data_IF_332210171661
#
_entry.id   IF_332210171661
#
_cell.length_a   1.000
_cell.length_b   1.000
_cell.length_c   1.000
_cell.angle_alpha   90.00
_cell.angle_beta   90.00
_cell.angle_gamma   90.00
#
_symmetry.space_group_name_H-M   'P 1'
#
loop_
_entity.id
_entity.type
_entity.pdbx_description
1 polymer ?
#
# COMPACT_ATOMS: atom_id res chain seq x y z
N UNK A 1 -2.71 -9.76 -14.76
CA UNK A 1 -2.06 -9.17 -15.50
C UNK A 1 -1.41 -8.01 -14.05
N UNK A 2 -0.21 -8.60 -13.76
CA UNK A 2 1.01 -7.71 -12.99
C UNK A 2 1.23 -6.46 -13.78
N UNK A 3 1.31 -5.44 -13.05
CA UNK A 3 1.68 -4.44 -13.84
C UNK A 3 3.63 -3.98 -13.53
N UNK A 4 3.77 -4.36 -12.37
CA UNK A 4 5.11 -4.19 -11.95
C UNK A 4 5.76 -5.65 -12.56
N UNK A 5 6.59 -5.45 -12.58
CA UNK A 5 7.82 -6.47 -13.60
C UNK A 5 8.17 -7.83 -12.60
N UNK A 6 7.12 -8.46 -12.22
CA UNK A 6 6.89 -9.46 -11.12
C UNK A 6 7.23 -9.76 -9.32
N UNK A 7 7.62 -7.98 -9.13
CA UNK A 7 7.78 -7.06 -8.19
C UNK A 7 6.96 -7.09 -7.44
N UNK A 8 6.62 -7.22 -6.64
CA UNK A 8 5.24 -6.54 -5.17
C UNK A 8 5.75 -5.33 -5.07
N UNK A 9 4.26 -4.88 -4.90
CA UNK A 9 4.78 -3.44 -4.11
C UNK A 9 5.16 -3.04 -2.83
N UNK A 10 4.37 -4.31 -2.18
CA UNK A 10 4.70 -4.29 -0.98
C UNK A 10 5.00 -5.52 0.01
N UNK A 11 5.68 -6.26 0.81
CA UNK A 11 5.35 -7.12 1.56
C UNK A 11 4.97 -7.08 3.01
N UNK A 12 3.85 -7.43 3.63
CA UNK A 12 3.75 -6.97 4.74
C UNK A 12 3.65 -8.42 6.04
N UNK A 13 4.51 -8.12 6.96
CA UNK A 13 4.64 -9.25 7.91
C UNK A 13 4.02 -8.26 9.13
N UNK A 14 2.97 -9.44 9.21
CA UNK A 14 2.22 -9.45 11.09
C UNK A 14 2.55 -10.77 12.20
N UNK A 15 3.46 -9.85 13.19
CA UNK A 15 3.88 -10.38 14.63
C UNK A 15 2.73 -9.76 15.54
N UNK A 16 2.44 -10.77 16.29
CA UNK A 16 1.66 -10.56 18.01
C UNK A 16 2.76 -10.08 18.70
N UNK A 17 2.48 -8.98 19.81
CA UNK A 17 3.25 -8.04 20.92
C UNK A 17 2.64 -8.84 22.07
N UNK A 18 1.48 -8.30 22.24
CA UNK A 18 0.52 -8.66 23.15
C UNK A 18 -0.65 -8.84 22.86
N UNK A 19 -1.69 -9.15 23.84
CA UNK A 19 -3.47 -9.70 23.52
C UNK A 19 -4.04 -8.50 22.96
N UNK A 20 -4.53 -8.68 21.73
CA UNK A 20 -4.77 -7.35 20.97
C UNK A 20 -4.09 -6.29 20.55
N UNK A 21 -2.55 -6.16 20.32
CA UNK A 21 -1.55 -5.59 19.84
C UNK A 21 -0.64 -6.22 18.85
N UNK A 22 -0.67 -6.12 17.85
CA UNK A 22 0.29 -6.28 16.74
C UNK A 22 1.10 -5.12 16.33
N UNK A 23 2.49 -5.91 15.96
CA UNK A 23 3.12 -5.14 14.77
C UNK A 23 2.89 -5.17 13.24
N UNK A 24 3.50 -4.37 12.26
CA UNK A 24 3.28 -4.80 11.01
C UNK A 24 4.79 -4.43 10.64
N UNK A 25 5.56 -5.27 9.83
CA UNK A 25 6.36 -4.78 9.40
C UNK A 25 6.44 -4.88 7.67
N UNK A 26 6.22 -3.30 7.29
CA UNK A 26 5.80 -3.37 5.84
C UNK A 26 7.02 -3.07 4.83
N UNK A 27 7.74 -4.05 4.02
CA UNK A 27 8.36 -3.63 3.19
C UNK A 27 8.21 -3.33 2.20
N UNK A 28 9.13 -2.45 1.20
CA UNK A 28 8.42 -1.64 0.09
C UNK A 28 9.02 -2.66 -0.90
N UNK A 29 8.70 -1.74 -2.77
CA UNK A 29 9.37 -2.61 -4.13
C UNK A 29 11.07 -1.86 -3.63
N UNK A 30 11.44 -0.55 -2.81
CA UNK A 30 13.25 -0.01 -3.14
C UNK A 30 13.58 -1.08 -1.53
N UNK A 31 12.85 -1.49 -0.89
CA UNK A 31 13.50 -2.18 -0.32
C UNK A 31 13.61 -1.10 1.64
N UNK A 32 12.71 -0.33 1.27
CA UNK A 32 12.35 1.04 2.66
C UNK A 32 11.53 -0.28 3.36
N UNK A 33 11.93 -0.06 4.67
CA UNK A 33 11.32 -1.02 5.54
C UNK A 33 10.71 0.25 7.17
N UNK A 34 9.12 -0.45 7.10
CA UNK A 34 8.50 0.08 8.07
C UNK A 34 7.78 -0.34 9.35
N UNK A 35 8.29 -0.25 10.49
CA UNK A 35 7.49 -1.10 11.51
C UNK A 35 6.24 -0.34 12.25
N UNK A 36 4.89 -0.81 11.91
CA UNK A 36 3.84 0.22 12.76
C UNK A 36 3.25 -1.13 13.62
N UNK A 37 2.86 -0.28 14.69
CA UNK A 37 2.10 -0.61 15.86
C UNK A 37 0.61 -0.65 15.26
N UNK A 38 -0.37 -1.49 15.64
CA UNK A 38 -1.49 -2.07 15.08
C UNK A 38 -2.29 -2.49 16.30
N UNK A 39 -3.68 -2.24 16.78
CA UNK A 39 -4.53 -2.27 17.56
C UNK A 39 -5.93 -2.36 16.73
N UNK A 40 -5.89 -3.31 16.28
CA UNK A 40 -7.47 -3.57 15.49
C UNK A 40 -7.63 -5.69 14.37
N UNK A 41 -8.37 -5.79 14.00
CA UNK A 41 -8.65 -7.37 13.03
C UNK A 41 -8.31 -6.77 12.22
N UNK A 42 -8.36 -6.30 11.32
CA UNK A 42 -8.10 -5.81 9.94
C UNK A 42 -7.68 -4.49 9.60
N UNK A 43 -6.58 -4.81 8.43
CA UNK A 43 -5.62 -3.52 7.91
C UNK A 43 -6.37 -3.53 6.17
N UNK A 44 -5.34 -2.19 6.09
CA UNK A 44 -5.85 -1.58 4.42
C UNK A 44 -4.26 -1.07 4.03
N UNK A 45 -3.90 -0.84 3.25
CA UNK A 45 -3.04 -0.13 2.06
C UNK A 45 -3.19 0.49 1.70
N UNK A 46 -3.27 2.13 1.00
CA UNK A 46 -3.11 2.67 0.02
C UNK A 46 -1.78 2.98 -0.43
N UNK A 47 -2.11 3.41 -1.63
CA UNK A 47 -0.58 3.70 -2.24
C UNK A 47 -0.90 4.60 -3.38
N UNK A 48 -0.23 5.61 -4.08
CA UNK A 48 -0.38 6.40 -4.97
C UNK A 48 0.85 6.02 -6.14
N UNK A 49 -0.13 5.73 -7.33
CA UNK A 49 0.07 5.30 -8.33
C UNK A 49 0.56 5.85 -9.43
N UNK A 50 1.86 6.85 -10.04
CA UNK A 50 1.97 7.22 -11.23
C UNK A 50 2.07 6.75 -12.40
N UNK A 51 0.95 6.86 -13.55
CA UNK A 51 1.18 6.30 -14.72
C UNK A 51 1.99 7.03 -16.18
N UNK A 52 2.90 6.65 -17.15
CA UNK A 52 2.57 7.17 -18.49
C UNK A 52 1.86 6.61 -19.08
N UNK A 53 1.40 7.61 -20.21
CA UNK A 53 0.51 7.72 -20.77
C UNK A 53 1.04 6.38 -22.21
N UNK A 54 0.25 4.95 -22.08
CA UNK A 54 1.13 3.41 -22.40
C UNK A 54 0.83 4.01 -24.27
N UNK A 55 0.16 4.94 -24.98
CA UNK A 55 0.36 5.32 -26.34
C UNK A 55 1.59 6.17 -26.67
N UNK A 56 2.08 7.08 -25.86
CA UNK A 56 3.41 7.47 -26.01
C UNK A 56 4.39 6.68 -25.73
N UNK A 57 4.72 6.00 -24.29
CA UNK A 57 5.49 4.96 -23.53
C UNK A 57 4.87 4.07 -23.12
N UNK A 58 5.31 3.34 -24.19
CA UNK A 58 5.35 1.41 -23.74
C UNK A 58 5.99 0.63 -22.88
N UNK A 59 6.89 1.10 -22.42
CA UNK A 59 7.91 0.42 -21.67
C UNK A 59 8.26 1.12 -20.64
N UNK A 60 7.57 2.15 -19.90
CA UNK A 60 7.65 2.77 -18.77
C UNK A 60 6.75 2.10 -17.23
N UNK A 61 7.54 1.68 -16.72
CA UNK A 61 6.78 0.92 -15.60
C UNK A 61 5.84 2.26 -14.77
N UNK A 62 5.20 1.61 -13.98
CA UNK A 62 4.15 2.59 -13.60
C UNK A 62 5.04 2.81 -11.88
N UNK A 63 5.21 4.36 -11.55
CA UNK A 63 5.78 4.18 -10.22
C UNK A 63 4.49 4.21 -9.13
N UNK A 64 5.40 3.22 -8.22
CA UNK A 64 4.18 3.46 -7.21
C UNK A 64 5.01 4.13 -6.11
N UNK A 65 4.10 4.58 -5.12
CA UNK A 65 4.55 4.87 -3.34
C UNK A 65 3.36 4.20 -2.23
N UNK A 66 4.03 3.99 -1.69
CA UNK A 66 2.72 3.09 -0.51
C UNK A 66 2.58 4.75 0.68
N UNK A 67 1.48 5.03 1.03
CA UNK A 67 0.96 6.45 1.28
C UNK A 67 0.73 6.54 3.34
N UNK A 68 -0.36 5.36 3.13
CA UNK A 68 -1.08 5.34 4.13
C UNK A 68 -1.14 3.56 4.67
N UNK A 69 -0.32 3.14 5.90
CA UNK A 69 -0.93 2.23 6.70
C UNK A 69 -2.12 2.47 7.76
N UNK A 70 -3.28 1.49 7.57
CA UNK A 70 -4.23 1.62 8.25
C UNK A 70 -4.51 0.76 9.43
N UNK A 71 -5.01 0.52 10.63
CA UNK A 71 -5.19 -0.43 11.62
C UNK A 71 -7.20 -0.03 11.54
N UNK A 72 -7.89 -1.14 11.46
CA UNK A 72 -9.79 -1.15 11.50
C UNK A 72 -10.12 -2.33 12.39
N UNK A 73 -10.75 -1.64 13.25
CA UNK A 73 -11.75 -2.60 14.08
C UNK A 73 -12.95 -2.76 13.43
N UNK A 74 -13.36 -4.02 13.93
CA UNK A 74 -14.76 -4.30 13.82
C UNK A 74 -15.51 -3.92 14.98
N UNK A 75 -15.78 -3.04 15.08
CA UNK A 75 -16.84 -2.57 16.19
C UNK A 75 -18.21 -3.00 15.52
N UNK A 76 -19.36 -3.29 16.13
CA UNK A 76 -20.47 -3.90 15.53
C UNK A 76 -21.08 -2.89 14.82
N UNK A 77 -21.78 -3.78 13.58
CA UNK A 77 -22.88 -2.89 12.70
C UNK A 77 -23.71 -1.76 12.80
N UNK A 78 -23.55 -0.98 14.34
CA UNK A 78 -24.47 -0.05 14.93
C UNK A 78 -23.65 1.00 14.68
N UNK A 79 -22.17 0.86 15.04
CA UNK A 79 -21.28 2.22 15.62
C UNK A 79 -20.39 2.46 14.87
N UNK A 80 -21.29 3.40 13.68
CA UNK A 80 -20.19 3.79 12.25
C UNK A 80 -19.25 4.55 12.68
N UNK A 81 -18.56 4.29 13.75
CA UNK A 81 -16.77 4.75 13.77
C UNK A 81 -16.10 3.76 13.89
N UNK A 82 -15.60 3.30 12.25
CA UNK A 82 -14.54 2.50 12.33
C UNK A 82 -13.43 3.57 12.73
N UNK A 83 -12.71 3.58 13.88
CA UNK A 83 -11.52 3.67 14.35
C UNK A 83 -10.55 3.72 13.06
N UNK A 84 -10.43 4.37 12.29
CA UNK A 84 -9.24 4.21 11.41
C UNK A 84 -8.22 5.25 12.05
N UNK A 85 -7.00 4.21 12.22
CA UNK A 85 -5.95 4.82 12.69
C UNK A 85 -5.00 5.02 11.33
N UNK A 86 -4.37 5.98 10.74
CA UNK A 86 -4.08 6.37 9.46
C UNK A 86 -2.39 6.45 9.78
N UNK A 87 -1.40 5.56 9.50
CA UNK A 87 -0.14 6.18 9.65
C UNK A 87 0.19 5.87 8.35
N UNK A 88 0.94 7.46 8.05
CA UNK A 88 1.55 7.65 7.10
C UNK A 88 2.99 6.94 6.75
N UNK A 89 3.34 6.36 6.38
CA UNK A 89 4.96 5.35 5.51
C UNK A 89 5.97 5.89 4.97
N UNK A 90 5.71 7.09 4.27
CA UNK A 90 6.62 7.95 3.79
C UNK A 90 6.81 9.39 4.62
N UNK A 91 7.26 10.07 5.75
CA UNK A 91 7.68 11.25 6.23
C UNK A 91 8.36 12.15 4.91
N UNK A 92 9.62 11.96 4.54
CA UNK A 92 9.81 12.61 3.44
C UNK A 92 9.17 12.91 2.58
N UNK A 93 9.52 14.43 2.18
CA UNK A 93 8.61 15.23 0.95
C UNK A 93 9.00 15.14 -0.43
N UNK A 94 10.21 14.18 -0.42
CA UNK A 94 11.38 14.26 -1.47
C UNK A 94 10.82 13.78 -3.22
N UNK A 95 9.48 13.19 -3.19
CA UNK A 95 9.45 13.43 -4.59
C UNK A 95 7.83 13.37 -5.58
N UNK A 96 7.11 13.52 -4.21
CA UNK A 96 6.00 14.24 -4.63
C UNK A 96 5.11 15.19 -4.23
N UNK A 97 5.85 16.46 -3.88
CA UNK A 97 5.01 17.58 -3.58
C UNK A 97 5.16 18.55 -4.62
N UNK A 98 5.78 18.21 -5.76
CA UNK A 98 6.03 18.97 -7.05
C UNK A 98 5.04 18.78 -8.01
N UNK A 99 3.98 17.85 -7.47
CA UNK A 99 2.44 17.46 -7.79
C UNK A 99 1.64 18.08 -8.72
N UNK A 100 1.27 19.60 -6.89
CA UNK A 100 0.68 20.44 -7.19
C UNK A 100 1.32 21.94 -8.28
N UNK A 101 2.15 21.27 -8.83
CA UNK A 101 3.03 22.62 -9.39
C UNK A 101 2.48 21.65 -11.32
N UNK A 102 2.95 20.37 -11.38
CA UNK A 102 2.73 20.06 -12.64
C UNK A 102 1.24 19.91 -12.86
N UNK A 103 0.12 19.65 -12.33
CA UNK A 103 -1.10 19.88 -12.45
C UNK A 103 -1.86 21.09 -12.78
N UNK A 104 -0.63 22.49 -12.22
CA UNK A 104 -0.97 23.99 -13.12
C UNK A 104 -0.97 23.60 -14.98
N UNK A 105 0.06 22.51 -15.31
CA UNK A 105 0.03 22.26 -16.90
C UNK A 105 -0.94 21.71 -17.83
N UNK A 106 -2.04 22.49 -18.28
CA UNK A 106 -3.53 21.78 -18.54
C UNK A 106 -2.97 20.27 -19.55
N UNK A 107 -2.02 20.39 -20.24
CA UNK A 107 -1.33 19.17 -21.19
C UNK A 107 -1.06 18.37 -20.39
N UNK A 108 -0.75 17.95 -19.11
CA UNK A 108 0.21 17.47 -18.99
C UNK A 108 -0.29 15.81 -18.21
N UNK A 109 -1.47 16.05 -18.20
CA UNK A 109 -3.04 14.94 -17.73
C UNK A 109 -3.09 14.07 -18.76
N UNK A 110 -2.52 14.38 -20.05
CA UNK A 110 -2.82 13.77 -21.54
C UNK A 110 -1.25 12.78 -21.23
N UNK A 111 -0.37 12.85 -20.40
CA UNK A 111 0.97 12.12 -20.75
C UNK A 111 0.83 11.19 -19.19
N UNK A 112 0.23 12.28 -18.07
CA UNK A 112 0.56 11.26 -16.56
C UNK A 112 -0.87 11.17 -15.96
N UNK A 113 -1.12 10.00 -15.38
CA UNK A 113 -2.62 9.46 -14.66
C UNK A 113 -2.18 9.30 -13.30
N UNK A 114 -2.12 10.20 -12.55
CA UNK A 114 -1.84 9.69 -10.81
C UNK A 114 -3.16 9.12 -10.27
N UNK A 115 -2.93 8.14 -9.69
CA UNK A 115 -4.22 7.31 -9.20
C UNK A 115 -3.94 7.22 -7.18
N UNK A 116 -4.96 7.21 -6.57
CA UNK A 116 -4.34 6.67 -5.29
C UNK A 116 -5.75 5.46 -5.12
N UNK A 117 -4.85 4.27 -4.94
CA UNK A 117 -5.22 2.71 -4.99
C UNK A 117 -5.15 2.18 -3.78
N UNK A 118 -6.27 1.59 -3.30
CA UNK A 118 -5.98 0.87 -1.78
C UNK A 118 -5.80 -0.80 -1.96
N UNK A 119 -5.47 -1.10 -1.00
CA UNK A 119 -5.95 -2.78 -0.74
C UNK A 119 -7.16 -2.97 -0.42
N UNK A 120 -7.92 -4.13 -0.64
CA UNK A 120 -9.36 -4.54 0.40
C UNK A 120 -9.03 -4.61 1.77
N UNK A 121 -9.87 -4.59 2.62
CA UNK A 121 -9.29 -5.01 4.28
C UNK A 121 -8.89 -6.09 4.20
N UNK A 122 -8.01 -6.63 4.90
CA UNK A 122 -7.15 -7.91 5.06
C UNK A 122 -7.42 -8.27 6.71
N UNK A 123 -7.52 -9.29 7.18
CA UNK A 123 -7.61 -9.48 8.68
C UNK A 123 -6.00 -9.95 9.12
N UNK A 124 -6.01 -8.79 10.29
CA UNK A 124 -5.15 -9.23 10.57
C UNK A 124 -4.51 -10.55 11.60
N UNK A 125 -3.46 -11.12 11.41
CA UNK A 125 -3.18 -12.94 11.93
C UNK A 125 -1.78 -12.69 12.14
N UNK A 126 -1.00 -13.48 13.35
CA UNK A 126 -0.37 -13.56 13.66
C UNK A 126 0.25 -14.67 12.69
N UNK A 127 1.82 -14.14 12.50
CA UNK A 127 3.12 -14.78 11.45
C UNK A 127 2.69 -15.04 10.20
N UNK A 128 1.77 -13.93 9.75
CA UNK A 128 1.42 -13.74 8.39
C UNK A 128 1.97 -13.01 7.58
N UNK A 129 2.20 -13.36 6.47
CA UNK A 129 2.58 -12.55 5.26
C UNK A 129 1.89 -12.18 4.62
N UNK A 130 1.40 -11.05 4.08
CA UNK A 130 0.77 -10.43 2.89
C UNK A 130 2.05 -10.20 1.88
N UNK A 131 1.37 -10.72 0.34
CA UNK A 131 2.05 -9.56 -0.69
C UNK A 131 1.54 -9.04 -1.12
N UNK A 132 1.83 -7.86 -1.28
CA UNK A 132 0.82 -6.48 -1.92
C UNK A 132 1.22 -6.51 -3.51
N UNK A 133 0.76 -6.38 -4.49
CA UNK A 133 0.65 -6.75 -5.93
C UNK A 133 -0.39 -5.22 -6.56
N UNK A 134 0.55 -4.50 -7.18
CA UNK A 134 0.18 -3.59 -8.26
C UNK A 134 -0.37 -4.22 -9.65
N UNK A 135 -1.90 -4.24 -9.62
CA UNK A 135 -3.01 -4.82 -10.87
C UNK A 135 -3.58 -3.84 -11.68
N UNK A 136 -3.76 -4.48 -12.95
CA UNK A 136 -4.84 -3.07 -13.54
C UNK A 136 -6.03 -3.05 -12.41
N UNK A 137 -6.44 -3.35 -11.95
CA UNK A 137 -7.36 -3.27 -10.68
C UNK A 137 -7.32 -2.32 -9.67
N UNK A 138 -5.76 -1.86 -9.63
CA UNK A 138 -5.67 -1.76 -8.26
C UNK A 138 -4.44 -2.43 -7.02
N UNK A 139 -4.63 -2.02 -5.97
CA UNK A 139 -3.75 -2.86 -5.33
C UNK A 139 -4.34 -4.34 -4.61
N UNK A 140 -3.58 -5.22 -4.65
CA UNK A 140 -4.50 -6.55 -3.83
C UNK A 140 -3.25 -7.40 -3.15
N UNK A 141 -3.69 -7.40 -2.26
CA UNK A 141 -3.63 -8.38 -1.06
C UNK A 141 -3.46 -9.51 -1.00
N UNK A 142 -2.52 -10.39 -1.05
CA UNK A 142 -2.75 -12.07 -1.32
C UNK A 142 -1.70 -12.44 0.18
N UNK A 143 -2.31 -13.11 1.07
CA UNK A 143 -1.40 -14.12 2.09
C UNK A 143 -0.91 -14.94 1.15
N UNK A 144 0.83 -14.96 1.44
CA UNK A 144 1.64 -15.67 1.04
C UNK A 144 1.04 -16.68 1.56
N UNK A 145 1.57 -18.23 0.61
CA UNK A 145 1.37 -19.57 1.30
C UNK A 145 3.18 -20.26 2.04
N UNK A 146 4.08 -19.40 1.23
CA UNK A 146 5.55 -19.27 1.73
C UNK A 146 5.40 -19.15 3.70
N UNK A 147 5.12 -19.72 4.17
CA UNK A 147 5.18 -20.15 5.53
C UNK A 147 7.10 -19.92 5.22
N UNK A 148 8.32 -18.81 6.07
CA UNK A 148 9.59 -19.07 6.57
C UNK A 148 9.90 -19.61 4.88
N UNK A 149 9.96 -18.29 4.47
CA UNK A 149 12.28 -18.32 4.07
C UNK A 149 12.21 -16.48 3.57
N UNK A 150 12.00 -15.74 5.10
CA UNK A 150 12.71 -14.32 4.67
C UNK A 150 14.07 -14.81 5.35
N UNK A 151 15.89 -14.44 4.24
CA UNK A 151 16.83 -14.98 4.61
C UNK A 151 16.79 -13.84 6.09
#
# INVERSE_FOLDING_TARGET
HYLSDGKPAAVVHFRRESDGQFSAHVKDHMGHEYIQKLTGDYWQLDARVLRLNKHMFRDIEPMIRLEYFYALNVTSRKAASIERSAELLHTSSDLIDSWPFLKKIPWIDRFISLQVTSTMKKPVTDKTVYIVNLTNLGLVAEKSRVADNAP
#
